data_IF_970818739072
#
_entry.id   IF_970818739072
#
_cell.length_a   1.000
_cell.length_b   1.000
_cell.length_c   1.000
_cell.angle_alpha   90.00
_cell.angle_beta   90.00
_cell.angle_gamma   90.00
#
_symmetry.space_group_name_H-M   'P 1'
#
loop_
_entity.id
_entity.type
_entity.pdbx_description
1 polymer ?
#
# COMPACT_ATOMS: atom_id res chain seq x y z
N UNK A 1 16.18 -46.35 2.78
CA UNK A 1 16.59 -44.96 2.24
C UNK A 1 15.33 -44.19 2.60
N UNK A 2 15.72 -43.47 4.20
CA UNK A 2 14.28 -42.51 4.86
C UNK A 2 13.49 -41.94 3.51
N UNK A 3 12.63 -41.37 2.97
CA UNK A 3 11.85 -41.09 2.09
C UNK A 3 11.64 -39.43 2.53
N UNK A 4 11.92 -38.51 1.48
CA UNK A 4 12.14 -36.91 1.42
C UNK A 4 10.70 -36.46 2.03
N UNK A 5 10.72 -35.98 3.32
CA UNK A 5 8.90 -35.17 3.57
C UNK A 5 8.79 -34.27 2.61
N UNK A 6 8.37 -34.32 1.69
CA UNK A 6 7.81 -32.88 0.68
C UNK A 6 7.38 -31.88 1.28
N UNK A 7 8.10 -30.62 1.57
CA UNK A 7 7.88 -29.27 2.70
C UNK A 7 6.64 -28.73 1.82
N UNK A 8 5.46 -28.63 3.13
CA UNK A 8 4.53 -27.26 2.27
C UNK A 8 4.36 -26.87 0.78
N UNK A 9 3.82 -27.20 -0.29
CA UNK A 9 3.94 -26.35 -1.85
C UNK A 9 3.05 -24.84 -1.00
N UNK A 10 4.10 -24.27 -1.66
CA UNK A 10 3.74 -22.69 -1.56
C UNK A 10 2.50 -22.40 -2.13
N UNK A 11 1.56 -21.80 -0.99
CA UNK A 11 0.29 -21.22 -1.83
C UNK A 11 0.32 -20.93 -3.45
N UNK A 12 -0.13 -21.38 -4.13
CA UNK A 12 0.06 -20.43 -5.35
C UNK A 12 -0.42 -19.39 -5.54
N UNK A 13 0.47 -18.05 -5.62
CA UNK A 13 0.22 -17.20 -5.66
C UNK A 13 -0.68 -16.33 -6.48
N UNK A 14 -1.71 -16.05 -5.31
CA UNK A 14 -3.35 -15.51 -6.20
C UNK A 14 -3.07 -14.25 -7.22
N UNK A 15 -2.78 -14.22 -8.43
CA UNK A 15 -2.96 -13.15 -9.24
C UNK A 15 -4.00 -12.22 -8.79
N UNK A 16 -3.48 -10.99 -8.04
CA UNK A 16 -4.48 -9.80 -7.66
C UNK A 16 -5.58 -10.03 -8.99
N UNK A 17 -6.93 -10.39 -8.61
CA UNK A 17 -7.91 -9.81 -9.24
C UNK A 17 -7.83 -8.34 -9.51
N UNK A 18 -7.93 -7.47 -10.24
CA UNK A 18 -8.46 -5.86 -10.82
C UNK A 18 -9.90 -5.68 -9.70
N UNK A 19 -9.61 -4.90 -8.82
CA UNK A 19 -11.14 -4.59 -8.10
C UNK A 19 -11.26 -2.80 -8.51
N UNK A 20 -12.09 -2.64 -8.78
CA UNK A 20 -12.42 -1.30 -9.27
C UNK A 20 -12.58 -0.70 -8.74
N UNK A 21 -13.12 -0.77 -7.58
CA UNK A 21 -13.27 -0.10 -6.26
C UNK A 21 -12.20 0.36 -5.80
N UNK A 22 -11.02 -0.01 -6.01
CA UNK A 22 -9.87 0.00 -5.24
C UNK A 22 -8.67 0.75 -6.08
N UNK A 23 -8.87 0.00 -7.43
CA UNK A 23 -7.76 0.68 -8.27
C UNK A 23 -7.44 2.01 -8.60
N UNK A 24 -8.40 2.55 -8.56
CA UNK A 24 -8.53 4.07 -8.81
C UNK A 24 -7.66 5.09 -7.91
N UNK A 25 -7.64 4.48 -7.11
CA UNK A 25 -7.56 5.08 -5.42
C UNK A 25 -5.95 4.68 -5.10
N UNK A 26 -5.46 3.59 -5.72
CA UNK A 26 -3.95 2.90 -5.60
C UNK A 26 -2.81 3.55 -5.40
N UNK A 27 -2.57 4.59 -6.18
CA UNK A 27 -1.13 5.29 -6.85
C UNK A 27 -1.50 6.64 -5.62
N UNK A 28 -2.66 6.97 -5.38
CA UNK A 28 -3.13 8.17 -4.06
C UNK A 28 -2.48 7.65 -2.74
N UNK A 29 -3.33 6.42 -2.29
CA UNK A 29 -3.11 5.83 -1.41
C UNK A 29 -1.24 5.80 -1.04
N UNK A 30 -1.09 5.18 -2.18
CA UNK A 30 0.78 4.79 -1.90
C UNK A 30 0.88 5.97 -1.39
N UNK A 31 0.83 7.54 -1.95
CA UNK A 31 1.64 8.69 -1.57
C UNK A 31 1.09 9.09 -0.32
N UNK A 32 0.26 8.90 -0.01
CA UNK A 32 -0.05 8.49 1.80
C UNK A 32 0.38 7.96 2.33
N UNK A 33 0.98 6.58 2.06
CA UNK A 33 1.50 5.79 2.90
C UNK A 33 3.23 6.53 3.00
N UNK A 34 3.59 6.92 1.83
CA UNK A 34 5.12 7.24 1.57
C UNK A 34 5.35 8.85 2.83
N UNK A 35 3.88 9.73 3.05
CA UNK A 35 3.54 11.15 3.66
C UNK A 35 4.10 10.17 5.12
N UNK A 36 2.78 9.46 5.29
CA UNK A 36 3.17 8.63 6.83
C UNK A 36 4.35 8.00 6.96
N UNK A 37 5.40 7.74 6.10
CA UNK A 37 6.84 7.06 6.78
C UNK A 37 7.82 8.48 6.85
N UNK A 38 7.02 9.55 6.53
CA UNK A 38 7.91 10.51 6.74
C UNK A 38 8.05 11.20 8.01
N UNK A 39 6.81 11.07 8.54
CA UNK A 39 5.91 11.36 10.13
C UNK A 39 6.99 10.40 10.63
N UNK A 40 7.38 9.40 10.65
CA UNK A 40 8.39 8.30 12.06
C UNK A 40 9.36 8.89 12.37
N UNK A 41 10.32 9.82 11.70
CA UNK A 41 12.05 10.50 11.89
C UNK A 41 11.40 11.59 12.95
N UNK A 42 10.54 12.46 12.61
CA UNK A 42 9.94 13.24 14.07
C UNK A 42 9.29 12.42 15.36
N UNK A 43 8.90 11.76 15.52
CA UNK A 43 8.35 10.77 16.53
C UNK A 43 6.82 11.25 16.55
N UNK A 44 6.52 11.58 15.84
CA UNK A 44 5.22 11.77 14.97
C UNK A 44 4.24 10.45 15.06
N UNK A 45 2.72 10.66 15.24
CA UNK A 45 1.86 9.19 14.48
C UNK A 45 2.03 9.38 13.06
N UNK A 46 2.35 8.30 12.78
CA UNK A 46 2.87 7.95 11.17
C UNK A 46 1.03 8.04 10.50
N UNK A 47 1.04 8.93 9.73
CA UNK A 47 -0.30 9.24 9.13
C UNK A 47 0.08 10.70 7.89
N UNK A 48 -0.18 9.75 7.14
CA UNK A 48 -0.35 10.62 5.97
C UNK A 48 -1.62 11.01 5.53
N UNK A 49 -1.62 12.56 4.31
CA UNK A 49 -3.08 12.25 3.88
C UNK A 49 -2.78 13.29 2.54
N UNK A 50 -3.33 12.82 1.76
CA UNK A 50 -3.41 13.71 0.08
C UNK A 50 -5.10 13.99 -0.02
N UNK A 51 -5.01 15.26 -0.91
CA UNK A 51 -5.86 16.05 -1.49
C UNK A 51 -6.29 15.97 -3.17
N UNK A 52 -6.57 15.53 -3.46
CA UNK A 52 -7.22 15.25 -5.18
C UNK A 52 -8.18 15.95 -4.94
N UNK A 53 -7.86 16.69 -6.75
CA UNK A 53 -8.89 17.24 -7.35
C UNK A 53 -9.94 16.22 -8.03
N UNK A 54 -11.13 17.03 -8.57
CA UNK A 54 -12.09 16.21 -9.28
C UNK A 54 -11.31 15.37 -10.39
N UNK A 55 -10.42 15.55 -11.01
CA UNK A 55 -9.84 15.14 -12.39
C UNK A 55 -8.62 13.89 -11.62
N UNK A 56 -8.69 14.24 -10.02
CA UNK A 56 -7.90 13.30 -9.65
C UNK A 56 -6.20 13.90 -9.66
N UNK A 57 -6.31 14.90 -9.90
CA UNK A 57 -4.74 15.58 -9.59
C UNK A 57 -4.62 15.80 -8.14
N UNK A 58 -2.99 15.65 -7.66
CA UNK A 58 -2.74 16.20 -6.34
C UNK A 58 -2.74 17.68 -6.09
N UNK A 59 -3.70 17.69 -4.90
CA UNK A 59 -4.00 19.32 -4.35
C UNK A 59 -2.84 19.75 -3.17
N UNK A 60 -2.54 18.74 -2.53
CA UNK A 60 -1.68 18.74 -1.30
C UNK A 60 -1.24 17.50 -0.93
N UNK A 61 -0.59 17.49 -0.52
CA UNK A 61 0.27 16.24 0.53
C UNK A 61 0.39 16.89 2.25
N UNK A 62 0.32 15.65 3.23
CA UNK A 62 0.67 16.27 4.64
C UNK A 62 1.16 14.86 5.32
N UNK A 63 1.56 14.75 6.32
CA UNK A 63 1.87 14.31 7.39
C UNK A 63 1.84 14.66 8.69
N UNK A 64 1.83 13.83 9.64
CA UNK A 64 1.63 14.25 10.97
C UNK A 64 3.04 14.32 11.51
#
# INVERSE_FOLDING_TARGET
MPDPVRGPSPDPVREPVPDPLRDPWRDAMLLALDEAEAAGPAGDVPVGAVVLGPDGAVLARAHN
#
